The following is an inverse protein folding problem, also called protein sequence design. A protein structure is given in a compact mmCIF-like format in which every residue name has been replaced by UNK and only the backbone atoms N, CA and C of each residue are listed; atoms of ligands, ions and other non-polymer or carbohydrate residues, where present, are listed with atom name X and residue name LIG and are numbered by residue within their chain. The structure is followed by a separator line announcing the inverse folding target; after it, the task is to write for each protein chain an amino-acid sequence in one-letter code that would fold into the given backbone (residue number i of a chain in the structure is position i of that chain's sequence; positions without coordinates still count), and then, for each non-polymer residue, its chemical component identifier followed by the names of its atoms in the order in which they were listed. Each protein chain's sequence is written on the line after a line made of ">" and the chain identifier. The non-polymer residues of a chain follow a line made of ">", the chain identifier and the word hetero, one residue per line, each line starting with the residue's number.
data_IF_831116079614
#
_entry.id   IF_831116079614
#
_cell.length_a   1.000
_cell.length_b   1.000
_cell.length_c   1.000
_cell.angle_alpha   90.00
_cell.angle_beta   90.00
_cell.angle_gamma   90.00
#
_symmetry.space_group_name_H-M   'P 1'
#
loop_
_entity.id
_entity.type
_entity.pdbx_description
1 polymer ?
#
# COMPACT_ATOMS: atom_id res chain seq x y z
N UNK A 1 0.76 10.04 24.80
CA UNK A 1 1.13 9.69 24.32
C UNK A 1 2.46 9.92 24.29
N UNK A 2 3.95 9.27 24.15
CA UNK A 2 5.19 9.79 24.88
C UNK A 2 6.02 9.77 23.26
N UNK A 3 6.53 11.27 23.84
CA UNK A 3 6.97 12.02 22.60
C UNK A 3 8.31 11.21 21.85
N UNK A 4 8.83 10.38 22.51
CA UNK A 4 10.17 9.12 21.83
C UNK A 4 9.15 8.03 20.59
N UNK A 5 8.02 8.10 20.47
CA UNK A 5 7.54 7.12 19.76
C UNK A 5 7.26 7.57 18.63
N UNK A 6 7.89 6.48 17.17
CA UNK A 6 7.87 6.75 15.76
C UNK A 6 6.79 7.90 15.17
N UNK A 7 6.54 7.54 14.15
CA UNK A 7 5.25 8.44 13.63
C UNK A 7 4.77 7.26 13.54
N UNK A 8 4.65 6.09 12.85
CA UNK A 8 4.14 5.20 12.46
C UNK A 8 3.35 4.41 13.74
N UNK A 9 4.03 4.21 15.03
CA UNK A 9 3.13 4.04 16.28
C UNK A 9 2.70 5.19 16.33
N UNK A 10 3.28 6.12 16.78
CA UNK A 10 1.83 7.62 17.04
C UNK A 10 0.45 7.34 16.13
N UNK A 11 0.71 6.65 14.97
CA UNK A 11 -0.17 6.72 13.77
C UNK A 11 -0.93 5.00 14.38
N UNK A 12 -0.39 4.40 14.75
CA UNK A 12 -1.07 2.86 15.15
C UNK A 12 -1.33 3.14 16.68
N UNK A 13 -1.18 3.97 17.72
CA UNK A 13 -2.19 4.12 18.89
C UNK A 13 -3.38 5.15 18.09
N UNK A 14 -3.10 6.07 17.33
CA UNK A 14 -4.50 6.75 16.91
C UNK A 14 -5.32 5.78 15.81
N UNK A 15 -5.12 5.09 15.41
CA UNK A 15 -5.96 4.01 14.73
C UNK A 15 -6.45 3.26 15.72
N UNK A 16 -5.67 2.81 16.50
CA UNK A 16 -5.96 1.77 17.73
C UNK A 16 -7.12 2.40 18.04
N UNK A 17 -7.47 3.64 19.00
CA UNK A 17 -8.28 4.33 19.58
C UNK A 17 -9.58 4.78 18.73
N UNK A 18 -9.50 4.57 17.20
CA UNK A 18 -10.54 4.83 16.39
C UNK A 18 -11.14 3.69 15.66
N UNK A 19 -12.08 2.85 15.74
CA UNK A 19 -12.09 1.61 15.51
C UNK A 19 -12.86 1.69 14.19
N UNK A 20 -12.38 2.41 13.52
CA UNK A 20 -12.55 2.26 12.00
C UNK A 20 -11.35 2.53 10.97
N UNK A 21 -11.80 2.84 9.34
CA UNK A 21 -10.86 3.36 8.48
C UNK A 21 -10.64 4.53 8.88
N UNK A 22 -9.58 5.50 8.12
CA UNK A 22 -9.07 6.45 7.90
C UNK A 22 -8.44 6.95 6.56
N UNK A 23 -8.90 8.25 6.23
CA UNK A 23 -8.14 8.53 5.23
C UNK A 23 -6.81 8.97 5.69
N UNK A 24 -5.70 8.62 4.80
CA UNK A 24 -4.13 8.69 4.73
C UNK A 24 -4.12 10.51 5.33
N UNK A 25 -4.38 11.38 4.31
CA UNK A 25 -4.22 12.68 4.79
C UNK A 25 -4.71 13.20 6.20
N UNK A 26 -5.61 12.73 7.02
CA UNK A 26 -6.66 12.98 7.89
C UNK A 26 -5.48 11.98 9.06
N UNK A 27 -4.89 11.02 8.82
CA UNK A 27 -3.92 10.47 9.40
C UNK A 27 -3.17 10.84 9.69
N UNK A 28 -2.24 11.37 9.04
CA UNK A 28 -1.01 12.34 8.47
C UNK A 28 -1.38 13.41 9.37
N UNK A 29 -2.29 14.33 9.36
CA UNK A 29 -2.35 15.65 10.04
C UNK A 29 -2.47 15.77 11.27
N UNK A 30 -2.93 14.30 11.91
CA UNK A 30 -3.18 13.41 13.85
C UNK A 30 -2.08 13.46 14.18
N UNK A 31 -1.56 12.81 13.25
CA UNK A 31 0.53 12.78 13.40
C UNK A 31 1.21 13.52 13.84
N UNK A 32 1.17 14.29 12.89
CA UNK A 32 1.79 15.95 12.95
C UNK A 32 1.42 16.51 13.86
N UNK A 33 0.39 16.80 14.15
CA UNK A 33 -0.28 17.90 15.63
C UNK A 33 0.17 16.94 17.02
N UNK A 34 0.55 15.35 17.09
CA UNK A 34 0.78 14.90 18.36
C UNK A 34 2.33 15.12 18.17
N UNK A 35 3.02 14.85 17.27
CA UNK A 35 4.23 15.40 16.65
C UNK A 35 4.99 16.32 17.48
N UNK A 36 3.88 17.69 17.16
CA UNK A 36 4.32 18.77 17.29
C UNK A 36 5.09 19.11 16.15
N UNK A 37 4.96 18.79 14.36
CA UNK A 37 5.85 19.84 13.57
C UNK A 37 5.36 20.88 13.12
N UNK A 38 5.99 21.52 12.78
CA UNK A 38 6.04 22.86 12.15
C UNK A 38 5.13 22.23 10.61
N UNK A 39 4.49 23.32 9.03
CA UNK A 39 3.85 22.95 8.55
C UNK A 39 5.46 22.75 7.63
N UNK A 40 6.24 23.11 7.69
CA UNK A 40 7.70 22.86 6.75
C UNK A 40 7.92 21.34 7.29
N UNK A 41 8.34 20.92 8.13
CA UNK A 41 8.87 19.66 8.80
C UNK A 41 7.72 18.96 7.98
N UNK A 42 6.21 18.71 8.26
CA UNK A 42 5.15 18.18 7.88
C UNK A 42 5.01 17.66 6.64
N UNK A 43 5.50 19.06 5.66
CA UNK A 43 5.86 18.61 4.11
C UNK A 43 6.98 17.71 3.93
N UNK A 44 7.96 18.31 4.80
CA UNK A 44 9.31 17.06 4.03
C UNK A 44 9.04 16.07 4.69
N UNK A 45 8.42 15.43 6.01
CA UNK A 45 8.05 13.71 6.46
C UNK A 45 6.94 13.37 5.59
N UNK A 46 6.43 13.97 5.05
CA UNK A 46 4.62 13.64 4.75
C UNK A 46 4.56 12.05 3.65
N UNK A 47 5.87 12.22 2.91
CA UNK A 47 6.29 11.22 2.08
C UNK A 47 7.06 10.08 2.84
N UNK A 48 7.51 10.31 4.06
CA UNK A 48 8.57 9.43 4.61
C UNK A 48 7.62 8.75 5.31
N UNK A 49 6.25 9.11 5.84
CA UNK A 49 5.45 8.61 6.88
C UNK A 49 4.76 8.10 6.07
N UNK A 50 4.34 8.06 5.04
CA UNK A 50 3.70 7.42 3.60
C UNK A 50 4.63 5.54 3.51
N UNK A 51 5.65 6.09 3.35
CA UNK A 51 6.34 5.15 2.57
C UNK A 51 6.89 4.11 4.02
N UNK A 52 6.83 4.76 5.09
CA UNK A 52 6.92 3.89 6.67
C UNK A 52 5.25 2.80 6.97
N UNK A 53 4.38 3.72 6.75
CA UNK A 53 3.05 3.04 7.08
C UNK A 53 2.28 2.00 5.86
N UNK A 54 3.55 2.23 4.83
CA UNK A 54 3.21 0.82 3.28
C UNK A 54 4.02 -0.21 3.74
N UNK A 55 5.27 0.06 4.34
CA UNK A 55 6.18 -1.11 5.06
C UNK A 55 6.04 -1.97 6.00
N UNK A 56 5.41 -1.14 6.91
CA UNK A 56 5.06 -1.95 8.40
C UNK A 56 3.39 -2.62 8.20
N UNK A 57 3.49 -3.77 8.42
CA UNK A 57 2.45 -5.19 8.20
C UNK A 57 1.27 -4.84 8.72
N UNK A 58 1.63 -4.28 9.93
CA UNK A 58 0.33 -3.91 11.03
C UNK A 58 -1.01 -2.82 9.85
N UNK A 59 -0.59 -2.07 9.11
CA UNK A 59 -1.33 -1.46 8.17
C UNK A 59 -1.78 -2.31 6.95
N UNK A 60 -3.19 -2.16 6.42
CA UNK A 60 -3.44 -1.69 5.39
C UNK A 60 -4.44 -0.76 4.44
N UNK A 61 -4.17 -1.02 3.53
CA UNK A 61 -5.24 -0.01 2.60
C UNK A 61 -6.75 -0.76 2.42
N UNK A 62 -7.68 0.15 2.18
CA UNK A 62 -8.57 -0.56 1.91
C UNK A 62 -9.70 0.24 0.83
N UNK A 63 -8.71 0.78 0.16
CA UNK A 63 -8.98 1.68 -1.14
C UNK A 63 -9.00 2.93 -0.89
N UNK A 64 -9.05 3.98 -1.98
CA UNK A 64 -9.33 4.91 -2.05
C UNK A 64 -8.35 5.94 -0.44
N UNK A 65 -7.17 5.57 -0.66
CA UNK A 65 -6.41 6.01 0.15
C UNK A 65 -7.01 5.80 1.43
N UNK A 66 -7.46 4.66 1.92
CA UNK A 66 -8.03 4.59 3.10
C UNK A 66 -7.29 3.67 4.02
N UNK A 67 -6.78 4.24 5.50
CA UNK A 67 -5.96 3.03 5.70
C UNK A 67 -6.40 2.87 7.20
N UNK A 68 -6.08 0.89 7.28
CA UNK A 68 -7.11 0.41 8.60
C UNK A 68 -5.75 -0.18 9.30
N UNK A 69 -6.49 -0.51 10.37
CA UNK A 69 -5.25 -2.10 11.02
C UNK A 69 -5.58 -3.15 10.42
N UNK A 70 -4.87 -3.93 10.36
CA UNK A 70 -4.26 -5.62 10.15
C UNK A 70 -5.15 -6.56 10.75
N UNK A 71 -5.24 -6.19 11.65
CA UNK A 71 -6.27 -6.91 12.89
C UNK A 71 -7.14 -6.82 13.15
N UNK A 72 -7.90 -5.46 12.53
CA UNK A 72 -9.67 -5.69 12.56
C UNK A 72 -9.93 -6.43 11.14
N UNK A 73 -9.05 -7.07 10.41
CA UNK A 73 -9.59 -7.41 8.73
C UNK A 73 -9.48 -9.71 9.36
N UNK A 74 -10.15 -10.32 8.41
CA UNK A 74 -9.97 -11.40 8.77
C UNK A 74 -8.64 -11.93 8.09
N UNK A 75 -7.90 -13.15 7.96
CA UNK A 75 -6.87 -13.50 7.09
C UNK A 75 -6.86 -13.53 5.81
N UNK A 76 -8.28 -14.39 5.52
CA UNK A 76 -8.86 -14.52 4.15
C UNK A 76 -9.76 -12.97 3.62
N UNK A 77 -9.48 -12.23 4.24
CA UNK A 77 -9.72 -11.02 3.35
C UNK A 77 -8.60 -10.22 2.85
N UNK A 78 -7.15 -10.72 3.55
CA UNK A 78 -5.96 -9.76 3.32
C UNK A 78 -4.89 -10.69 2.61
N UNK A 79 -5.38 -11.76 2.67
CA UNK A 79 -4.59 -12.93 1.68
C UNK A 79 -4.33 -13.07 0.57
N UNK A 80 -4.06 -13.20 -0.13
CA UNK A 80 -4.72 -13.53 -1.53
C UNK A 80 -3.78 -14.94 -1.89
N UNK A 81 -4.16 -15.67 -2.09
CA UNK A 81 -4.10 -16.92 -2.48
C UNK A 81 -2.94 -16.83 -3.81
N UNK A 82 -1.92 -16.86 -4.25
CA UNK A 82 -1.48 -16.54 -5.07
C UNK A 82 -1.67 -17.43 -6.47
N UNK A 83 -1.96 -18.69 -6.11
CA UNK A 83 -2.76 -20.01 -6.99
C UNK A 83 -4.17 -19.26 -7.63
N UNK A 84 -4.96 -18.83 -6.57
CA UNK A 84 -5.78 -18.09 -7.25
C UNK A 84 -5.63 -17.13 -8.51
N UNK A 85 -5.08 -16.41 -7.81
CA UNK A 85 -4.46 -15.31 -9.25
C UNK A 85 -4.12 -16.76 -10.59
N UNK A 86 -3.19 -17.37 -10.37
CA UNK A 86 -2.42 -18.11 -11.22
C UNK A 86 -3.39 -19.12 -12.05
N UNK A 87 -4.30 -19.38 -11.33
CA UNK A 87 -5.15 -20.42 -12.16
C UNK A 87 -6.63 -20.03 -12.77
N UNK A 88 -6.91 -18.60 -12.51
CA UNK A 88 -7.85 -17.70 -13.96
C UNK A 88 -7.09 -18.03 -15.28
N UNK A 89 -6.03 -18.08 -15.85
CA UNK A 89 -5.50 -18.37 -17.70
C UNK A 89 -5.70 -19.73 -17.77
N UNK A 90 -6.23 -21.00 -17.29
CA UNK A 90 -6.47 -22.29 -17.81
C UNK A 90 -7.58 -21.87 -18.76
N UNK A 91 -8.49 -20.44 -18.66
CA UNK A 91 -9.56 -20.72 -19.87
C UNK A 91 -9.16 -19.91 -20.88
N UNK A 92 -8.36 -19.39 -21.44
CA UNK A 92 -8.41 -18.60 -22.80
C UNK A 92 -7.66 -19.65 -23.74
N UNK A 93 -8.99 -19.97 -24.59
CA UNK A 93 -8.57 -20.38 -26.23
C UNK A 93 -7.64 -20.83 -26.97
N UNK A 94 -7.50 -21.53 -27.33
CA UNK A 94 -5.87 -21.86 -28.44
C UNK A 94 -6.23 -20.79 -29.65
N UNK A 95 -5.60 -19.63 -29.63
CA UNK A 95 -4.88 -19.17 -30.56
C UNK A 95 -4.03 -20.13 -31.62
N UNK A 96 -4.79 -20.38 -33.06
CA UNK A 96 -3.91 -21.16 -34.12
C UNK A 96 -2.92 -20.20 -34.21
N UNK A 97 -1.67 -20.94 -34.05
CA UNK A 97 -0.74 -20.97 -34.94
C UNK A 97 -0.77 -20.72 -36.24
N UNK A 98 -0.60 -19.45 -37.35
CA UNK A 98 -0.09 -19.42 -38.58
C UNK A 98 0.57 -18.12 -39.09
N UNK A 99 1.84 -17.91 -39.65
CA UNK A 99 2.35 -16.93 -40.58
C UNK A 99 3.36 -16.14 -39.84
N UNK A 100 4.38 -16.60 -40.15
CA UNK A 100 5.47 -16.10 -40.87
C UNK A 100 5.47 -14.63 -40.98
N UNK A 101 6.72 -13.76 -40.17
CA UNK A 101 7.72 -13.57 -40.73
C UNK A 101 9.15 -12.75 -39.66
N UNK A 102 10.32 -13.66 -40.87
CA UNK A 102 11.17 -13.44 -40.22
C UNK A 102 11.79 -12.12 -40.85
N UNK A 103 11.98 -10.75 -39.53
CA UNK A 103 12.33 -9.65 -40.14
C UNK A 103 14.75 -9.92 -39.96
N UNK A 104 14.64 -10.36 -41.00
CA UNK A 104 16.09 -9.77 -41.16
C UNK A 104 16.56 -8.93 -40.94
N UNK A 105 17.21 -8.34 -39.61
CA UNK A 105 17.60 -6.96 -39.52
C UNK A 105 18.97 -6.99 -40.30
N UNK A 106 19.10 -6.73 -41.34
CA UNK A 106 20.47 -6.40 -41.63
C UNK A 106 20.95 -5.49 -41.06
N UNK A 107 22.31 -5.75 -40.45
CA UNK A 107 23.03 -4.46 -39.81
C UNK A 107 24.67 -4.68 -40.38
N UNK A 108 23.63 -3.75 -41.37
CA UNK A 108 25.38 -2.65 -41.95
C UNK A 108 25.77 -1.71 -41.14
N UNK A 109 27.17 -2.52 -40.37
CA UNK A 109 27.56 -0.85 -40.63
C UNK A 109 29.12 -2.18 -40.02
#
# INVERSE_FOLDING_TARGET
>A
MEKNMSMVDVAFELMSKKKKAMNFYKLWQEVSEVKGFSEEEAEEKESLFYTNITLDGRFITTGENNWDLRSRHKFNEVHIDMNDIYNDEEESEEVEDDDDSTIEDDYNN
#
